data_IF_021922864319
#
_entry.id   IF_021922864319
#
_cell.length_a   1.000
_cell.length_b   1.000
_cell.length_c   1.000
_cell.angle_alpha   90.00
_cell.angle_beta   90.00
_cell.angle_gamma   90.00
#
_symmetry.space_group_name_H-M   'P 1'
#
loop_
_entity.id
_entity.type
_entity.pdbx_description
1 polymer ?
#
# COMPACT_ATOMS: atom_id res chain seq x y z
N UNK A 1 -9.43 -4.29 -0.21
CA UNK A 1 -10.15 -5.93 0.65
C UNK A 1 -10.92 -6.00 -0.69
N UNK A 2 -11.99 -6.86 -0.77
CA UNK A 2 -13.09 -7.37 -1.88
C UNK A 2 -14.11 -6.67 -1.05
N UNK A 3 -14.59 -6.44 -0.31
CA UNK A 3 -15.36 -5.66 0.48
C UNK A 3 -15.73 -3.78 0.34
N UNK A 4 -16.73 -2.83 0.05
CA UNK A 4 -16.24 -1.63 0.68
C UNK A 4 -17.45 -1.54 2.06
N UNK A 5 -16.59 -1.20 2.78
CA UNK A 5 -17.47 -0.47 4.19
C UNK A 5 -18.61 -1.59 4.86
N UNK A 6 -18.23 -2.74 4.75
CA UNK A 6 -18.91 -3.70 5.24
C UNK A 6 -19.97 -4.30 4.20
N UNK A 7 -19.52 -4.36 2.87
CA UNK A 7 -20.84 -4.39 1.77
C UNK A 7 -20.73 -6.19 1.70
N UNK A 8 -19.42 -6.73 2.16
CA UNK A 8 -19.49 -8.11 1.68
C UNK A 8 -18.65 -8.53 3.39
N UNK A 9 -19.34 -9.06 4.26
CA UNK A 9 -19.36 -9.18 5.62
C UNK A 9 -18.11 -10.60 5.51
N UNK A 10 -16.93 -10.45 5.72
CA UNK A 10 -16.01 -11.77 5.67
C UNK A 10 -14.78 -11.03 6.74
N UNK A 11 -14.33 -12.79 7.36
CA UNK A 11 -13.55 -12.02 8.52
C UNK A 11 -12.05 -11.29 8.19
N UNK A 12 -11.68 -11.01 6.63
CA UNK A 12 -10.67 -10.62 5.64
C UNK A 12 -11.07 -9.43 5.81
N UNK A 13 -12.29 -9.31 5.63
CA UNK A 13 -13.23 -7.38 5.16
C UNK A 13 -13.47 -7.37 6.66
N UNK A 14 -13.50 -7.60 7.48
CA UNK A 14 -13.64 -6.82 9.06
C UNK A 14 -12.49 -6.90 9.42
N UNK A 15 -11.06 -7.69 9.23
CA UNK A 15 -9.63 -7.37 9.60
C UNK A 15 -9.10 -5.81 9.24
N UNK A 16 -9.33 -5.87 7.79
CA UNK A 16 -9.07 -4.47 6.94
C UNK A 16 -9.99 -3.66 7.61
N UNK A 17 -11.29 -3.30 7.77
CA UNK A 17 -11.59 -2.51 8.35
C UNK A 17 -11.05 -2.02 9.90
N UNK A 18 -11.03 -3.01 11.01
CA UNK A 18 -10.19 -2.59 11.90
C UNK A 18 -9.21 -2.11 11.78
N UNK A 19 -8.22 -2.45 10.80
CA UNK A 19 -7.04 -1.93 10.60
C UNK A 19 -6.87 -0.46 10.42
N UNK A 20 -7.97 0.12 9.47
CA UNK A 20 -7.96 1.09 9.11
C UNK A 20 -8.22 1.92 10.47
N UNK A 21 -9.88 1.65 11.55
CA UNK A 21 -10.01 2.11 12.38
C UNK A 21 -8.68 2.46 13.51
N UNK A 22 -7.78 1.76 13.61
CA UNK A 22 -6.89 1.21 14.41
C UNK A 22 -5.94 2.44 13.89
N UNK A 23 -5.42 2.31 13.15
CA UNK A 23 -4.43 3.57 12.27
C UNK A 23 -5.37 4.98 11.87
N UNK A 24 -6.59 4.99 12.31
CA UNK A 24 -7.24 6.43 12.65
C UNK A 24 -7.21 6.80 13.59
N UNK A 25 -7.16 6.19 14.69
CA UNK A 25 -7.06 6.35 16.50
C UNK A 25 -5.54 6.42 16.63
N UNK A 26 -4.72 5.79 15.93
CA UNK A 26 -3.14 5.96 16.63
C UNK A 26 -2.73 7.47 15.71
N UNK A 27 -3.45 7.84 14.32
CA UNK A 27 -2.98 8.98 13.77
C UNK A 27 -3.77 9.79 12.98
N UNK A 28 -4.89 10.46 13.79
CA UNK A 28 -6.29 11.12 13.32
C UNK A 28 -6.14 11.96 12.62
N UNK A 29 -5.18 12.71 12.35
CA UNK A 29 -4.57 13.77 11.09
C UNK A 29 -4.13 13.15 9.54
N UNK A 30 -3.60 11.52 9.53
CA UNK A 30 -3.52 10.80 8.59
C UNK A 30 -5.18 10.77 7.81
N UNK A 31 -5.17 10.71 6.82
CA UNK A 31 -5.86 10.46 5.27
C UNK A 31 -6.24 9.19 5.20
N UNK A 32 -6.59 8.27 6.21
CA UNK A 32 -6.74 6.73 5.75
C UNK A 32 -8.37 6.50 5.99
N UNK A 33 -8.81 5.40 4.55
CA UNK A 33 -10.18 4.93 4.95
C UNK A 33 -9.65 3.75 4.21
N UNK A 34 -10.84 2.47 4.90
CA UNK A 34 -10.95 1.56 4.45
C UNK A 34 -12.20 0.51 5.35
N UNK A 35 -12.36 -0.85 5.07
CA UNK A 35 -12.03 -1.49 4.22
C UNK A 35 -12.57 -1.05 2.45
N UNK A 36 -11.72 -1.11 1.29
CA UNK A 36 -12.73 -0.82 0.28
C UNK A 36 -11.70 -1.85 -0.75
N UNK A 37 -12.51 -1.82 -1.72
CA UNK A 37 -11.88 -2.36 -2.93
C UNK A 37 -10.59 -1.66 -3.70
N UNK A 38 -10.03 -1.54 -5.03
CA UNK A 38 -9.12 -1.27 -5.26
C UNK A 38 -9.61 0.39 -5.91
N UNK A 39 -10.63 -0.14 -6.85
CA UNK A 39 -11.08 0.78 -7.75
C UNK A 39 -11.61 2.08 -6.86
N UNK A 40 -12.53 1.54 -6.07
CA UNK A 40 -13.12 3.19 -4.65
C UNK A 40 -11.91 3.46 -4.02
N UNK A 41 -10.91 2.75 -4.07
CA UNK A 41 -9.58 3.64 -3.51
C UNK A 41 -8.67 4.62 -4.54
N UNK A 42 -9.01 3.96 -5.98
CA UNK A 42 -7.86 4.75 -6.79
C UNK A 42 -8.77 5.65 -7.81
N UNK A 43 -10.39 5.63 -7.72
CA UNK A 43 -11.10 6.22 -9.17
C UNK A 43 -11.90 7.50 -7.77
N UNK A 44 -11.83 8.13 -7.66
CA UNK A 44 -12.87 9.50 -7.61
C UNK A 44 -13.96 9.64 -7.66
N UNK A 45 -14.60 8.87 -9.02
CA UNK A 45 -16.34 9.25 -9.28
C UNK A 45 -16.97 7.69 -8.73
N UNK A 46 -16.04 6.75 -8.23
CA UNK A 46 -16.77 5.78 -7.76
C UNK A 46 -16.87 5.60 -6.21
N UNK A 47 -15.92 6.30 -5.67
CA UNK A 47 -15.51 6.55 -3.99
C UNK A 47 -16.53 7.44 -3.74
N UNK A 48 -18.05 8.52 -4.18
CA UNK A 48 -18.22 9.89 -4.32
C UNK A 48 -19.93 8.81 -3.75
N UNK A 49 -19.85 7.66 -4.42
CA UNK A 49 -20.93 6.77 -3.33
C UNK A 49 -20.79 6.66 -2.03
N UNK A 50 -19.75 6.74 -1.33
CA UNK A 50 -19.53 6.56 0.03
C UNK A 50 -19.09 8.28 0.67
N UNK A 51 -20.03 8.92 1.07
CA UNK A 51 -20.06 10.61 1.09
C UNK A 51 -19.26 10.82 2.95
N UNK A 52 -19.27 9.70 3.55
CA UNK A 52 -18.08 9.68 4.43
C UNK A 52 -16.60 9.11 4.60
N UNK A 53 -16.21 8.94 3.24
CA UNK A 53 -15.14 8.83 2.90
C UNK A 53 -14.23 10.07 2.87
N UNK A 54 -13.06 9.79 3.66
CA UNK A 54 -12.31 11.08 4.13
C UNK A 54 -10.73 11.41 2.80
N UNK A 55 -10.55 10.19 2.32
CA UNK A 55 -9.59 10.22 1.27
C UNK A 55 -10.19 11.13 -0.05
N UNK A 56 -8.96 12.44 -0.60
CA UNK A 56 -8.93 13.03 -1.23
C UNK A 56 -8.28 13.25 -2.30
N UNK A 57 -8.72 13.03 -3.89
CA UNK A 57 -8.02 12.30 -5.06
C UNK A 57 -7.51 10.58 -4.88
N UNK A 58 -7.10 10.13 -5.70
CA UNK A 58 -6.77 8.63 -5.91
C UNK A 58 -5.66 8.50 -4.41
N UNK A 59 -6.17 7.37 -4.28
CA UNK A 59 -5.17 7.18 -2.93
C UNK A 59 -3.87 6.85 -3.67
N UNK A 60 -2.63 7.28 -2.63
CA UNK A 60 -1.11 6.79 -2.87
C UNK A 60 -0.75 5.95 -2.34
N UNK A 61 -1.27 5.39 -1.17
CA UNK A 61 -1.03 4.34 -0.66
C UNK A 61 -2.09 3.35 -0.65
N UNK A 62 -1.54 2.12 -1.01
CA UNK A 62 -2.36 1.05 -0.74
C UNK A 62 -1.53 0.17 -0.09
N UNK A 63 -2.59 -0.03 1.11
CA UNK A 63 -2.54 -1.59 2.26
C UNK A 63 -3.09 -2.66 1.74
N UNK A 64 -2.42 -3.74 1.72
CA UNK A 64 -2.70 -5.00 1.15
C UNK A 64 -3.33 -5.98 2.49
N UNK A 65 -4.75 -6.66 2.31
CA UNK A 65 -5.06 -7.89 3.24
C UNK A 65 -4.22 -8.41 3.81
N UNK A 66 -3.18 -9.50 2.47
CA UNK A 66 -2.33 -10.28 2.86
C UNK A 66 -1.05 -10.56 1.79
N UNK A 67 -0.02 -11.36 2.18
CA UNK A 67 0.89 -11.43 1.33
C UNK A 67 1.06 -11.98 0.17
N UNK A 68 -0.15 -12.43 -0.38
CA UNK A 68 -0.48 -13.04 -1.90
C UNK A 68 -1.37 -12.08 -2.58
N UNK A 69 -2.24 -11.22 -2.04
CA UNK A 69 -2.55 -9.85 -2.75
C UNK A 69 -1.83 -8.89 -3.14
N UNK A 70 -0.44 -8.58 -1.97
CA UNK A 70 0.74 -7.66 -2.37
C UNK A 70 1.50 -8.25 -3.30
N UNK A 71 1.51 -9.45 -3.29
CA UNK A 71 2.64 -9.86 -4.32
C UNK A 71 2.16 -10.44 -5.53
N UNK A 72 1.13 -10.26 -5.89
CA UNK A 72 0.33 -10.56 -7.16
C UNK A 72 -0.04 -9.31 -7.97
N UNK A 73 -0.45 -8.19 -6.95
CA UNK A 73 -0.68 -6.85 -7.64
C UNK A 73 0.80 -6.12 -7.84
N UNK A 74 2.00 -6.15 -7.22
CA UNK A 74 2.87 -5.27 -7.40
C UNK A 74 3.60 -6.45 -8.46
N UNK A 75 3.34 -7.61 -9.38
CA UNK A 75 4.17 -8.32 -10.28
C UNK A 75 3.69 -7.75 -11.50
N UNK A 76 2.05 -7.60 -10.99
CA UNK A 76 1.29 -7.46 -12.43
C UNK A 76 1.99 -6.05 -12.97
N UNK A 77 1.81 -4.95 -11.86
CA UNK A 77 2.30 -4.34 -12.29
C UNK A 77 3.67 -3.73 -12.97
N UNK A 78 4.81 -4.46 -12.72
CA UNK A 78 6.01 -4.89 -12.40
C UNK A 78 6.08 -5.21 -14.16
N UNK A 79 5.09 -6.31 -15.09
CA UNK A 79 4.75 -7.00 -16.02
C UNK A 79 4.37 -5.75 -17.12
N UNK A 80 3.98 -4.56 -16.66
CA UNK A 80 2.97 -3.71 -17.71
C UNK A 80 4.27 -2.64 -18.57
N UNK A 81 4.35 -2.48 -18.95
CA UNK A 81 5.31 -1.40 -19.65
C UNK A 81 5.05 -0.30 -19.22
N UNK A 82 6.36 0.44 -18.79
CA UNK A 82 6.17 1.81 -18.41
C UNK A 82 5.58 2.29 -16.97
N UNK A 83 5.89 1.03 -16.02
CA UNK A 83 6.01 1.00 -14.61
C UNK A 83 7.07 0.63 -13.91
N UNK A 84 7.91 1.46 -13.24
CA UNK A 84 9.28 1.30 -13.08
C UNK A 84 8.92 0.74 -11.52
N UNK A 85 9.04 -0.34 -11.13
CA UNK A 85 8.96 -1.22 -9.41
C UNK A 85 10.17 -0.97 -8.83
N UNK A 86 10.30 -0.32 -8.10
CA UNK A 86 11.56 0.01 -6.87
C UNK A 86 11.14 -0.87 -5.65
N UNK A 87 12.00 -2.15 -5.43
CA UNK A 87 11.73 -3.14 -3.80
C UNK A 87 12.41 -3.97 -4.10
N UNK A 88 12.32 -5.06 -3.21
CA UNK A 88 11.83 -4.60 -1.96
C UNK A 88 12.06 -3.80 -0.86
N UNK A 89 11.35 -2.80 -0.40
CA UNK A 89 11.71 -1.88 0.63
C UNK A 89 11.46 -2.49 2.28
N UNK A 90 12.17 -2.36 3.01
CA UNK A 90 11.93 -2.99 4.79
C UNK A 90 11.80 -1.97 5.67
N UNK A 91 10.45 -1.77 5.82
CA UNK A 91 10.27 -0.76 6.78
C UNK A 91 10.30 -1.43 8.66
N UNK A 92 10.41 -0.52 9.53
CA UNK A 92 10.20 -0.55 10.93
C UNK A 92 11.65 -0.71 11.62
N UNK A 93 12.60 -0.74 10.90
CA UNK A 93 13.58 -1.50 11.54
C UNK A 93 14.74 -0.27 12.27
N UNK A 94 15.30 -0.64 13.46
CA UNK A 94 16.17 0.42 14.12
C UNK A 94 17.00 1.08 13.45
N UNK A 95 17.85 0.59 12.23
CA UNK A 95 18.37 1.02 11.62
C UNK A 95 18.08 0.54 9.80
N UNK A 96 18.30 1.42 8.64
CA UNK A 96 17.87 0.82 7.30
C UNK A 96 18.74 -0.20 7.34
N UNK A 97 17.85 -1.29 6.63
CA UNK A 97 18.33 -2.50 5.93
C UNK A 97 17.75 -2.92 5.48
N UNK A 98 18.02 -2.97 3.47
CA UNK A 98 17.06 -3.95 2.56
C UNK A 98 17.92 -5.17 2.16
N UNK A 99 17.15 -5.81 1.70
CA UNK A 99 17.27 -7.22 1.05
C UNK A 99 17.07 -7.22 -0.36
N UNK A 100 18.47 -7.09 -1.59
CA UNK A 100 18.47 -7.44 -2.32
C UNK A 100 18.03 -8.93 -3.23
N UNK A 101 17.11 -9.37 -4.33
CA UNK A 101 17.06 -10.22 -4.50
C UNK A 101 18.59 -10.50 -5.57
N UNK A 102 18.79 -12.15 -5.28
CA UNK A 102 20.28 -12.51 -6.70
C UNK A 102 19.80 -11.80 -8.14
N UNK A 103 18.44 -11.94 -8.44
CA UNK A 103 18.31 -11.49 -10.07
C UNK A 103 18.45 -10.17 -9.85
N UNK A 104 18.66 -9.19 -8.98
CA UNK A 104 18.16 -7.48 -8.98
C UNK A 104 19.71 -7.08 -10.49
N UNK A 105 18.50 -6.23 -10.84
CA UNK A 105 19.44 -5.24 -12.22
C UNK A 105 20.51 -4.63 -11.21
N UNK A 106 21.28 -4.30 -11.42
CA UNK A 106 22.42 -2.92 -11.35
C UNK A 106 21.23 -1.77 -11.22
N UNK A 107 20.37 -1.25 -11.84
CA UNK A 107 19.80 -0.02 -11.44
C UNK A 107 18.80 -0.33 -10.09
N UNK A 108 18.47 -1.84 -9.55
CA UNK A 108 17.97 -1.69 -8.93
C UNK A 108 18.50 -1.86 -7.08
N UNK A 109 19.78 -2.21 -7.55
CA UNK A 109 21.18 -2.09 -6.75
C UNK A 109 21.18 -0.79 -6.69
N UNK A 110 21.41 0.07 -7.48
CA UNK A 110 21.55 1.93 -7.05
C UNK A 110 20.63 2.29 -6.46
N UNK A 111 19.37 2.31 -6.38
CA UNK A 111 18.01 2.71 -6.50
C UNK A 111 17.83 2.17 -4.76
N UNK A 112 17.89 0.76 -4.70
CA UNK A 112 17.87 0.63 -3.73
C UNK A 112 18.98 1.04 -2.31
N UNK A 113 20.26 1.00 -2.51
CA UNK A 113 21.44 1.59 -2.22
C UNK A 113 21.09 3.65 -1.68
N UNK A 114 20.47 3.99 -2.57
CA UNK A 114 20.24 5.65 -2.55
C UNK A 114 19.36 6.09 -1.60
N UNK A 115 18.26 4.82 -1.44
CA UNK A 115 17.03 5.46 -0.78
C UNK A 115 17.75 5.02 1.10
N UNK A 116 18.08 3.61 1.36
CA UNK A 116 18.85 3.17 2.26
C UNK A 116 19.62 3.94 3.15
N UNK A 117 20.63 4.93 2.25
CA UNK A 117 21.55 6.25 2.47
C UNK A 117 20.67 7.07 2.94
N UNK A 118 19.34 7.61 2.22
CA UNK A 118 18.94 8.64 2.71
C UNK A 118 18.09 8.45 3.99
N UNK A 119 17.58 7.24 4.50
CA UNK A 119 17.00 7.39 5.65
C UNK A 119 17.67 6.82 6.21
N UNK A 120 19.38 6.19 6.19
CA UNK A 120 20.25 6.55 7.31
C UNK A 120 20.59 8.12 7.94
N UNK A 121 20.85 8.74 6.83
CA UNK A 121 21.12 10.23 7.07
C UNK A 121 20.18 10.91 7.80
N UNK A 122 18.65 10.09 8.15
CA UNK A 122 17.77 10.75 8.44
C UNK A 122 17.74 10.64 10.58
#
# INVERSE_FOLDING_TARGET
SFSNFGDAPHPESRKMAKAAALVKAARPNLLVDGEMQADVALIDSVRETYPFATLKGSANVLIFPNLSAGNIAYKLFSAIDGFEVIGPLVLGMRKPVNVLQPSASVSSIVHLTAITVARAAR
#
